data_IF_749852502239
#
_entry.id   IF_749852502239
#
_cell.length_a   1.000
_cell.length_b   1.000
_cell.length_c   1.000
_cell.angle_alpha   90.00
_cell.angle_beta   90.00
_cell.angle_gamma   90.00
#
_symmetry.space_group_name_H-M   'P 1'
#
loop_
_entity.id
_entity.type
_entity.pdbx_description
1 polymer ?
#
# COMPACT_ATOMS: atom_id res chain seq x y z
N UNK A 1 -13.15 16.48 13.05
CA UNK A 1 -12.32 17.48 12.68
C UNK A 1 -12.22 19.18 12.83
N UNK A 2 -10.95 19.31 12.77
CA UNK A 2 -11.47 20.80 12.88
C UNK A 2 -9.89 21.58 11.82
N UNK A 3 -10.06 22.80 11.67
CA UNK A 3 -8.54 23.72 10.81
C UNK A 3 -7.00 23.15 11.45
N UNK A 4 -7.32 22.47 12.57
CA UNK A 4 -6.13 21.95 13.02
C UNK A 4 -5.99 20.67 13.05
N UNK A 5 -6.82 19.83 12.54
CA UNK A 5 -6.66 18.17 12.42
C UNK A 5 -8.07 17.31 12.94
N UNK A 6 -7.44 16.18 12.80
CA UNK A 6 -8.54 15.42 12.68
C UNK A 6 -8.35 14.31 14.25
N UNK A 7 -9.31 13.89 15.20
CA UNK A 7 -9.54 12.81 15.73
C UNK A 7 -10.52 12.53 16.02
N UNK A 8 -9.83 10.94 16.19
CA UNK A 8 -11.25 9.66 16.53
C UNK A 8 -11.73 10.11 17.90
N UNK A 9 -12.95 9.87 17.84
CA UNK A 9 -14.15 10.05 18.51
C UNK A 9 -14.83 8.53 19.29
N UNK A 10 -14.76 8.21 19.93
CA UNK A 10 -15.36 7.12 20.12
C UNK A 10 -16.59 7.12 21.26
N UNK A 11 -17.96 6.67 20.87
CA UNK A 11 -18.67 6.76 21.57
C UNK A 11 -19.41 5.39 22.19
N UNK A 12 -20.00 5.13 22.79
CA UNK A 12 -20.45 3.58 23.20
C UNK A 12 -22.11 3.76 23.96
N UNK A 13 -22.78 2.64 24.26
CA UNK A 13 -23.72 1.89 24.25
C UNK A 13 -24.81 3.23 23.62
N UNK A 14 -26.03 4.10 24.68
CA UNK A 14 -26.97 4.91 24.33
C UNK A 14 -26.88 6.07 23.32
N UNK A 15 -24.89 6.30 23.13
CA UNK A 15 -24.78 7.53 22.54
C UNK A 15 -24.09 7.03 21.16
N UNK A 16 -24.09 5.43 21.10
CA UNK A 16 -23.65 5.52 19.77
C UNK A 16 -25.09 5.35 19.19
N UNK A 17 -25.47 4.43 19.59
CA UNK A 17 -27.09 4.38 19.17
C UNK A 17 -28.39 5.67 18.68
N UNK A 18 -28.10 6.68 19.34
CA UNK A 18 -28.49 8.07 19.39
C UNK A 18 -27.97 8.53 18.01
N UNK A 19 -26.22 8.48 17.93
CA UNK A 19 -25.83 8.83 16.87
C UNK A 19 -25.66 8.23 15.53
N UNK A 20 -25.70 7.00 15.50
CA UNK A 20 -25.43 6.63 14.41
C UNK A 20 -26.98 5.47 13.95
N UNK A 21 -27.68 5.30 14.61
CA UNK A 21 -28.75 4.68 14.90
C UNK A 21 -28.58 2.88 15.79
N UNK A 22 -29.71 2.21 14.85
CA UNK A 22 -29.50 0.98 15.30
C UNK A 22 -29.88 0.01 14.71
N UNK A 23 -28.97 -0.85 14.10
CA UNK A 23 -28.88 -1.74 13.42
C UNK A 23 -29.94 -3.38 13.15
N UNK A 24 -29.84 -3.16 14.38
CA UNK A 24 -30.65 -4.39 15.30
C UNK A 24 -32.09 -4.00 15.06
N UNK A 25 -32.59 -2.65 15.39
CA UNK A 25 -33.83 -2.19 15.35
C UNK A 25 -34.39 -1.00 13.97
N UNK A 26 -34.02 -1.29 13.21
CA UNK A 26 -33.95 -0.35 11.90
C UNK A 26 -34.24 1.20 12.66
N UNK A 27 -33.63 1.99 13.90
CA UNK A 27 -33.65 2.95 14.05
C UNK A 27 -32.71 4.17 13.31
N UNK A 28 -33.35 5.03 12.84
CA UNK A 28 -32.12 5.87 12.42
C UNK A 28 -31.10 6.78 13.44
N UNK A 29 -29.94 6.99 12.91
CA UNK A 29 -29.04 7.60 14.20
C UNK A 29 -29.66 9.27 13.55
N UNK A 30 -28.98 10.13 14.92
CA UNK A 30 -29.61 11.79 14.81
C UNK A 30 -28.38 12.43 13.81
N UNK A 31 -27.15 11.96 13.67
CA UNK A 31 -26.06 12.43 13.12
C UNK A 31 -25.96 11.87 11.51
N UNK A 32 -25.47 13.15 10.64
CA UNK A 32 -25.06 12.92 9.54
C UNK A 32 -23.81 13.22 9.26
N UNK A 33 -22.83 13.12 8.43
CA UNK A 33 -21.94 13.31 8.03
C UNK A 33 -21.76 14.77 7.47
N UNK A 34 -20.76 15.44 8.29
CA UNK A 34 -21.04 16.86 7.77
C UNK A 34 -21.52 17.64 8.98
N UNK A 35 -22.03 17.26 10.43
CA UNK A 35 -22.72 17.35 11.21
C UNK A 35 -21.78 18.17 12.20
N UNK A 36 -21.79 19.71 12.84
CA UNK A 36 -20.85 20.25 13.99
C UNK A 36 -21.24 19.40 15.20
N UNK A 37 -20.40 19.02 15.91
CA UNK A 37 -20.50 18.61 17.02
C UNK A 37 -19.92 19.31 17.96
N UNK A 38 -20.31 19.72 19.59
CA UNK A 38 -19.24 20.39 20.48
C UNK A 38 -19.22 18.84 21.63
N UNK A 39 -18.42 18.33 21.55
CA UNK A 39 -17.77 17.02 22.27
C UNK A 39 -17.36 17.52 23.89
N UNK A 40 -17.30 16.79 24.56
CA UNK A 40 -16.75 17.30 26.27
C UNK A 40 -16.46 15.42 26.15
N UNK A 41 -15.29 15.08 26.21
CA UNK A 41 -14.54 14.02 26.50
C UNK A 41 -12.97 13.65 27.09
N UNK A 42 -12.75 12.60 26.84
CA UNK A 42 -11.34 12.19 27.47
C UNK A 42 -10.03 11.66 26.73
N UNK A 43 -9.55 12.51 26.17
CA UNK A 43 -7.97 11.51 25.49
C UNK A 43 -8.02 10.41 25.94
N UNK A 44 -7.99 9.27 25.29
CA UNK A 44 -7.22 8.24 26.24
C UNK A 44 -6.36 7.34 24.49
N UNK A 45 -5.30 6.41 24.98
CA UNK A 45 -4.85 5.77 23.80
C UNK A 45 -5.25 4.37 23.46
N UNK A 46 -5.64 4.67 22.12
CA UNK A 46 -6.49 3.59 20.95
C UNK A 46 -5.65 2.79 20.81
N UNK A 47 -6.08 1.74 19.83
CA UNK A 47 -5.67 0.55 19.17
C UNK A 47 -4.50 1.43 18.20
N UNK A 48 -4.95 2.58 17.66
CA UNK A 48 -4.29 3.06 16.17
C UNK A 48 -4.35 4.92 16.29
N UNK A 49 -3.59 5.09 17.99
CA UNK A 49 -3.33 6.04 18.38
C UNK A 49 -3.92 6.64 19.63
N UNK A 50 -4.33 8.36 18.93
CA UNK A 50 -4.81 9.27 20.51
C UNK A 50 -6.82 8.96 19.96
N UNK A 51 -6.81 9.12 20.78
CA UNK A 51 -8.69 9.22 20.64
C UNK A 51 -9.86 9.92 21.34
N UNK A 52 -10.99 10.17 21.79
CA UNK A 52 -11.72 11.10 22.61
C UNK A 52 -12.82 9.77 22.91
N UNK A 53 -12.43 9.55 23.94
CA UNK A 53 -13.69 8.56 24.60
C UNK A 53 -14.79 9.50 24.85
N UNK A 54 -15.82 10.01 24.44
CA UNK A 54 -17.10 10.97 24.53
C UNK A 54 -18.14 10.60 26.23
N UNK A 55 -17.83 11.43 26.62
CA UNK A 55 -18.68 11.40 28.26
C UNK A 55 -20.23 12.22 27.17
N UNK A 56 -19.64 13.43 26.54
CA UNK A 56 -21.18 14.08 25.75
C UNK A 56 -20.68 14.80 24.61
N UNK A 57 -22.09 14.34 23.40
CA UNK A 57 -21.69 14.89 22.41
C UNK A 57 -23.22 15.58 22.02
N UNK A 58 -23.53 16.92 21.44
CA UNK A 58 -24.16 17.59 21.16
C UNK A 58 -23.85 18.52 19.88
N UNK A 59 -25.15 18.26 19.05
CA UNK A 59 -25.07 18.83 18.13
C UNK A 59 -24.82 20.86 18.04
N UNK A 60 -23.95 21.20 16.97
CA UNK A 60 -23.97 22.70 17.44
C UNK A 60 -24.22 23.83 15.94
N UNK A 61 -25.53 24.27 15.91
CA UNK A 61 -26.11 24.01 14.54
C UNK A 61 -25.89 25.68 14.21
N UNK A 62 -25.01 26.60 15.01
CA UNK A 62 -24.30 27.96 15.60
C UNK A 62 -23.11 27.74 15.10
N UNK A 63 -22.33 26.55 15.44
CA UNK A 63 -21.04 26.93 14.75
C UNK A 63 -20.19 26.25 13.43
N UNK A 64 -19.66 27.27 12.94
CA UNK A 64 -19.02 26.48 11.33
C UNK A 64 -18.04 26.10 11.73
N UNK A 65 -17.37 25.21 11.21
CA UNK A 65 -16.31 24.70 11.32
C UNK A 65 -15.80 24.46 9.84
N UNK A 66 -14.81 24.99 9.38
CA UNK A 66 -14.19 25.09 8.18
C UNK A 66 -13.43 24.16 8.21
N UNK A 67 -14.02 22.65 7.88
CA UNK A 67 -12.73 21.29 7.23
C UNK A 67 -12.62 21.17 6.01
N UNK A 68 -11.50 21.45 5.81
CA UNK A 68 -11.07 20.70 4.80
C UNK A 68 -11.03 19.52 5.26
N UNK A 69 -11.92 18.60 4.66
CA UNK A 69 -12.08 16.73 4.74
C UNK A 69 -11.50 16.69 3.97
N UNK A 70 -9.87 15.94 3.96
CA UNK A 70 -9.48 15.51 2.69
C UNK A 70 -10.43 14.08 2.78
N UNK A 71 -11.03 14.19 2.04
CA UNK A 71 -11.58 12.87 1.43
C UNK A 71 -11.05 11.93 1.85
N UNK A 72 -9.08 12.14 0.80
CA UNK A 72 -8.48 11.19 0.31
C UNK A 72 -7.25 11.68 0.87
N UNK A 73 -6.08 11.31 1.72
CA UNK A 73 -4.84 11.29 1.41
C UNK A 73 -3.94 11.19 0.25
N UNK A 74 -2.73 11.81 -0.18
CA UNK A 74 -2.10 11.43 -1.29
C UNK A 74 -0.40 10.31 -0.42
N UNK A 75 -0.32 9.64 -1.21
CA UNK A 75 0.57 8.64 -0.43
C UNK A 75 2.14 9.94 0.00
N UNK A 76 2.40 11.14 -0.54
CA UNK A 76 3.12 12.21 0.27
C UNK A 76 2.91 12.14 1.20
N UNK A 77 1.16 12.31 2.03
CA UNK A 77 0.84 13.05 3.13
C UNK A 77 0.57 12.24 3.98
N UNK A 78 1.02 10.35 3.64
CA UNK A 78 1.13 9.82 4.72
C UNK A 78 2.27 10.04 5.76
N UNK A 79 2.04 9.52 7.18
CA UNK A 79 3.26 9.34 7.79
C UNK A 79 2.81 8.48 9.14
N UNK A 80 3.98 8.14 9.92
CA UNK A 80 3.87 6.78 11.02
C UNK A 80 2.66 7.26 11.88
N UNK A 81 1.76 6.82 12.15
CA UNK A 81 0.95 6.87 12.95
C UNK A 81 -0.51 7.20 12.52
N UNK A 82 -0.76 7.60 11.57
CA UNK A 82 -2.22 8.03 10.88
C UNK A 82 -2.94 6.84 11.10
N UNK A 83 -3.96 7.26 10.91
CA UNK A 83 -5.67 6.16 11.17
C UNK A 83 -6.52 7.08 10.44
N UNK A 84 -7.91 6.04 10.18
CA UNK A 84 -9.05 6.82 9.45
C UNK A 84 -8.00 7.04 7.80
N UNK A 85 -7.16 6.77 7.24
CA UNK A 85 -6.36 7.15 5.95
C UNK A 85 -7.58 6.25 4.62
N UNK A 86 -8.15 7.17 3.88
CA UNK A 86 -8.47 7.15 2.82
C UNK A 86 -7.30 7.41 1.74
N UNK A 87 -6.96 6.28 1.10
CA UNK A 87 -6.46 6.45 -0.32
C UNK A 87 -6.52 5.92 -1.74
N UNK A 88 -6.46 6.92 -2.79
CA UNK A 88 -6.61 6.35 -3.97
C UNK A 88 -5.65 5.76 -4.35
N UNK A 89 -5.39 4.83 -5.43
CA UNK A 89 -4.40 4.52 -6.32
C UNK A 89 -4.05 3.94 -7.63
N UNK A 90 -3.55 3.74 -7.82
CA UNK A 90 -3.11 2.55 -9.18
C UNK A 90 -2.57 1.24 -8.36
N UNK A 91 -3.16 0.07 -8.66
CA UNK A 91 -2.22 -1.21 -8.44
C UNK A 91 -0.73 -1.22 -9.07
N UNK A 92 0.23 -1.12 -8.57
CA UNK A 92 1.52 -1.54 -9.29
C UNK A 92 1.92 -2.72 -9.13
N UNK A 93 1.70 -3.67 -8.07
CA UNK A 93 2.04 -5.17 -7.99
C UNK A 93 1.04 -5.71 -6.98
N UNK A 94 0.87 -6.99 -7.38
CA UNK A 94 -0.15 -7.61 -6.45
C UNK A 94 1.04 -8.97 -5.84
N UNK A 95 0.99 -9.56 -4.40
CA UNK A 95 1.30 -10.83 -4.10
C UNK A 95 0.22 -11.04 -3.45
N UNK A 96 0.82 -12.77 -3.39
CA UNK A 96 -0.25 -13.74 -2.91
C UNK A 96 -0.80 -13.95 -1.45
N UNK A 97 -1.40 -14.71 -1.29
CA UNK A 97 -1.80 -14.75 0.26
C UNK A 97 -1.14 -15.84 0.97
N UNK A 98 -0.96 -15.40 2.03
CA UNK A 98 0.13 -16.43 2.98
C UNK A 98 -0.96 -16.48 3.90
N UNK A 99 -0.25 -17.44 5.11
CA UNK A 99 -0.97 -17.76 6.19
C UNK A 99 0.16 -17.76 7.20
N UNK A 100 -0.31 -17.90 8.15
CA UNK A 100 0.67 -17.51 9.51
C UNK A 100 -0.04 -18.04 10.74
N UNK A 101 0.48 -18.49 11.87
CA UNK A 101 -0.04 -18.75 13.07
C UNK A 101 0.07 -17.91 13.86
N UNK A 102 -1.04 -17.20 14.45
CA UNK A 102 -0.79 -16.18 15.50
C UNK A 102 -0.62 -16.86 16.95
N UNK A 103 -0.40 -16.14 18.11
CA UNK A 103 0.29 -16.50 19.65
C UNK A 103 -0.93 -17.28 20.37
N UNK A 104 -2.04 -17.05 20.21
CA UNK A 104 -3.58 -17.97 20.50
C UNK A 104 -3.91 -19.24 19.73
N UNK A 105 -3.16 -19.75 18.58
CA UNK A 105 -3.17 -20.75 17.98
C UNK A 105 -3.94 -20.54 17.15
N UNK A 106 -4.68 -19.77 16.83
CA UNK A 106 -5.29 -19.61 15.70
C UNK A 106 -4.51 -18.72 14.26
N UNK A 107 -5.05 -19.57 13.03
CA UNK A 107 -4.70 -19.24 11.93
C UNK A 107 -4.61 -17.88 11.40
N UNK A 108 -4.04 -16.73 10.32
CA UNK A 108 -4.01 -15.70 10.21
C UNK A 108 -3.97 -15.23 8.74
N UNK A 109 -4.49 -14.51 7.88
CA UNK A 109 -4.12 -14.27 6.41
C UNK A 109 -3.35 -12.71 6.40
N UNK A 110 -2.45 -12.80 5.64
CA UNK A 110 -2.44 -11.94 5.28
C UNK A 110 -1.83 -11.49 3.82
N UNK A 111 -2.20 -11.00 2.96
CA UNK A 111 -1.36 -10.05 1.36
C UNK A 111 -0.92 -8.84 1.42
N UNK A 112 0.02 -8.53 0.60
CA UNK A 112 0.57 -7.55 -0.54
C UNK A 112 -0.06 -6.81 -1.40
N UNK A 113 -0.16 -5.45 -1.56
CA UNK A 113 -0.04 -5.24 -3.13
C UNK A 113 0.81 -3.72 -3.15
N UNK A 114 1.30 -3.64 -3.87
CA UNK A 114 1.87 -1.87 -3.90
C UNK A 114 0.42 -1.01 -5.18
N UNK A 115 0.68 -0.22 -4.53
CA UNK A 115 -0.48 1.03 -4.89
C UNK A 115 0.41 2.42 -5.10
N UNK A 116 0.03 2.63 -5.93
CA UNK A 116 1.05 4.31 -6.64
C UNK A 116 -0.14 5.77 -6.85
N UNK A 117 0.07 6.54 -6.75
CA UNK A 117 -0.63 7.68 -6.51
C UNK A 117 0.63 8.72 -7.73
N UNK A 118 -0.06 9.79 -8.24
CA UNK A 118 0.79 10.81 -8.85
C UNK A 118 1.96 11.68 -7.85
N UNK A 119 2.07 11.65 -6.41
CA UNK A 119 2.96 11.90 -5.34
C UNK A 119 4.29 10.26 -4.72
N UNK A 120 3.71 9.53 -5.27
CA UNK A 120 4.12 8.36 -4.64
C UNK A 120 3.98 6.89 -4.81
N UNK A 121 4.32 6.12 -4.30
CA UNK A 121 3.72 4.53 -3.96
C UNK A 121 3.59 4.19 -2.63
N UNK A 122 3.29 3.47 -2.41
CA UNK A 122 2.92 2.93 -0.94
C UNK A 122 2.71 1.13 -0.80
N UNK A 123 3.44 0.47 0.19
CA UNK A 123 2.58 -0.91 0.59
C UNK A 123 1.47 -0.99 1.42
N UNK A 124 0.96 -1.53 0.32
CA UNK A 124 -0.27 -1.80 1.45
C UNK A 124 -0.49 -3.29 1.44
N UNK A 125 -0.86 -3.57 3.23
CA UNK A 125 -1.00 -4.80 3.66
C UNK A 125 -2.51 -5.35 4.13
N UNK A 126 -3.29 -6.01 3.53
CA UNK A 126 -4.48 -6.82 3.92
C UNK A 126 -4.19 -7.84 4.92
N UNK A 127 -5.37 -7.64 5.67
CA UNK A 127 -5.30 -8.67 7.04
C UNK A 127 -6.24 -9.47 7.17
N UNK A 128 -6.43 -10.54 7.36
CA UNK A 128 -7.52 -11.86 7.65
C UNK A 128 -8.23 -11.72 6.50
N UNK A 129 -9.63 -11.42 6.74
CA UNK A 129 -10.97 -11.57 5.65
C UNK A 129 -10.63 -10.39 4.66
N UNK A 130 -9.61 -9.40 4.52
CA UNK A 130 -9.10 -8.56 3.93
C UNK A 130 -8.63 -9.49 2.40
N UNK A 131 -7.31 -10.20 3.22
CA UNK A 131 -6.06 -10.80 2.31
C UNK A 131 -6.61 -11.60 1.30
N UNK A 132 -7.90 -12.46 1.25
CA UNK A 132 -8.39 -12.97 -0.22
C UNK A 132 -8.80 -11.75 -1.20
N UNK A 133 -8.94 -10.39 -1.06
CA UNK A 133 -9.26 -9.66 -1.87
C UNK A 133 -8.04 -9.71 -3.32
N UNK A 134 -7.08 -9.87 -3.04
CA UNK A 134 -5.70 -9.59 -4.56
C UNK A 134 -6.22 -10.69 -5.27
N UNK A 135 -6.77 -11.69 -4.97
CA UNK A 135 -6.99 -12.77 -5.74
C UNK A 135 -7.86 -12.01 -7.18
N UNK A 136 -8.80 -11.47 -7.01
CA UNK A 136 -9.64 -10.36 -7.70
C UNK A 136 -8.64 -8.98 -8.25
N UNK A 137 -8.09 -8.91 -8.35
CA UNK A 137 -7.14 -7.91 -8.80
C UNK A 137 -6.17 -8.04 -9.11
N UNK A 138 -6.35 -6.76 -10.53
CA UNK A 138 -5.16 -7.46 -11.26
C UNK A 138 -4.08 -5.83 -11.15
N UNK A 139 -2.92 -5.93 -12.10
CA UNK A 139 -1.77 -4.45 -12.23
C UNK A 139 -2.85 -3.48 -12.96
N UNK A 140 -3.05 -2.20 -12.57
CA UNK A 140 -3.37 -1.56 -13.62
C UNK A 140 -4.98 -0.94 -13.06
N UNK A 141 -5.54 -1.85 -12.17
CA UNK A 141 -6.62 -1.25 -11.23
C UNK A 141 -6.38 -0.26 -10.63
N UNK A 142 -7.52 0.47 -10.43
CA UNK A 142 -7.28 1.68 -9.37
C UNK A 142 -8.53 1.47 -8.12
N UNK A 143 -7.87 1.85 -7.01
CA UNK A 143 -8.49 1.64 -5.88
C UNK A 143 -8.80 2.27 -4.84
N UNK A 144 -9.68 2.16 -4.23
CA UNK A 144 -9.77 2.93 -3.39
C UNK A 144 -9.79 2.61 -1.67
N UNK A 145 -9.06 2.83 -0.84
CA UNK A 145 -8.80 2.43 0.44
C UNK A 145 -9.65 3.41 1.49
N UNK A 146 -10.18 2.54 2.22
CA UNK A 146 -10.82 3.21 3.05
C UNK A 146 -10.34 2.97 4.74
N UNK A 147 -10.14 3.95 5.88
CA UNK A 147 -10.30 3.69 7.08
C UNK A 147 -9.04 2.93 7.03
N UNK A 148 -8.02 2.92 6.76
CA UNK A 148 -6.67 2.23 6.59
C UNK A 148 -6.02 3.19 8.02
N UNK A 149 -4.77 2.31 8.45
CA UNK A 149 -3.76 3.34 9.38
C UNK A 149 -2.12 2.46 8.72
N UNK A 150 -1.47 3.46 9.04
CA UNK A 150 0.36 3.77 8.70
C UNK A 150 0.71 3.01 10.08
N UNK A 151 1.29 2.52 9.47
CA UNK A 151 2.73 1.68 10.04
C UNK A 151 4.34 2.08 9.70
N UNK A 152 5.32 1.73 10.79
CA UNK A 152 6.52 1.39 9.89
C UNK A 152 6.93 -0.19 9.87
N UNK A 153 7.74 -0.79 8.89
CA UNK A 153 8.11 -1.81 9.16
C UNK A 153 9.05 -1.53 8.54
N UNK A 154 10.07 -2.12 9.12
CA UNK A 154 12.02 -2.04 8.63
C UNK A 154 12.26 -1.02 8.17
N UNK A 155 11.71 0.27 8.49
CA UNK A 155 12.51 1.59 7.94
C UNK A 155 11.43 2.40 6.61
N UNK A 156 10.49 1.63 6.46
CA UNK A 156 9.39 1.93 5.24
C UNK A 156 8.20 1.78 6.09
N UNK A 157 7.05 2.90 5.51
CA UNK A 157 6.22 3.08 5.70
C UNK A 157 4.91 2.23 4.81
N UNK A 158 4.46 1.50 5.27
CA UNK A 158 3.09 0.72 5.00
C UNK A 158 1.96 1.38 5.67
N UNK A 159 0.51 1.25 4.31
CA UNK A 159 -0.69 1.58 4.99
C UNK A 159 -1.70 -0.05 5.27
N UNK A 160 -1.83 -0.36 6.46
CA UNK A 160 -2.70 -1.57 6.66
C UNK A 160 -3.92 -1.64 6.51
N UNK A 161 -4.73 -2.45 6.11
CA UNK A 161 -5.78 -2.57 5.88
C UNK A 161 -6.50 -4.02 6.69
N UNK A 162 -7.25 -3.46 8.19
CA UNK A 162 -7.71 -4.28 9.22
C UNK A 162 -9.11 -4.40 8.62
N UNK A 163 -9.62 -5.21 9.55
CA UNK A 163 -11.23 -5.61 10.34
C UNK A 163 -12.14 -4.40 9.41
N UNK A 164 -11.98 -3.23 10.30
CA UNK A 164 -12.92 -1.66 9.69
C UNK A 164 -12.29 -1.66 8.29
N UNK A 165 -10.98 -1.23 8.07
CA UNK A 165 -11.32 -1.14 6.49
C UNK A 165 -11.44 -1.41 5.35
N UNK A 166 -11.61 -1.03 4.21
CA UNK A 166 -11.66 -1.50 3.01
C UNK A 166 -11.32 -1.17 1.92
N UNK A 167 -10.90 -1.92 0.83
CA UNK A 167 -10.50 -1.68 -0.40
C UNK A 167 -11.74 -2.37 -1.12
N UNK A 168 -11.76 -1.31 -2.22
CA UNK A 168 -12.71 -1.62 -3.55
C UNK A 168 -12.30 -1.32 -4.63
N UNK A 169 -11.99 -1.59 -6.10
CA UNK A 169 -11.97 -0.88 -7.41
C UNK A 169 -12.84 0.35 -7.70
N UNK A 170 -11.84 1.08 -8.45
CA UNK A 170 -13.10 2.61 -8.56
C UNK A 170 -12.73 2.67 -10.74
N UNK A 171 -13.40 3.00 -11.07
CA UNK A 171 -13.47 3.33 -12.10
C UNK A 171 -12.84 4.60 -12.79
N UNK A 172 -12.09 5.46 -11.43
CA UNK A 172 -11.81 6.36 -11.55
C UNK A 172 -9.96 6.38 -12.06
N UNK A 173 -9.76 6.81 -13.10
CA UNK A 173 -8.33 6.81 -13.52
C UNK A 173 -7.52 7.27 -12.55
N UNK A 174 -6.43 7.04 -11.56
CA UNK A 174 -5.24 7.22 -10.88
C UNK A 174 -3.93 7.15 -11.75
N UNK A 175 -3.39 7.86 -12.70
CA UNK A 175 -2.01 7.89 -12.55
C UNK A 175 -0.68 7.82 -11.66
N UNK A 176 -0.40 6.60 -11.55
CA UNK A 176 1.74 6.37 -10.96
C UNK A 176 2.40 7.15 -12.13
N UNK A 177 3.03 8.06 -11.88
CA UNK A 177 4.35 8.71 -12.17
C UNK A 177 5.51 8.38 -11.76
N UNK A 178 5.92 7.46 -11.52
CA UNK A 178 7.50 6.38 -11.26
C UNK A 178 8.55 8.15 -11.60
N UNK A 179 9.28 7.91 -10.34
CA UNK A 179 10.83 8.81 -10.87
C UNK A 179 11.79 7.74 -10.25
N UNK A 180 12.41 7.73 -11.81
CA UNK A 180 13.55 6.55 -11.43
C UNK A 180 15.13 7.46 -11.70
N UNK A 181 15.79 6.36 -11.26
CA UNK A 181 17.39 7.04 -11.38
C UNK A 181 17.91 6.17 -12.60
N UNK A 182 18.83 7.13 -12.98
CA UNK A 182 19.56 6.88 -14.48
C UNK A 182 19.99 5.40 -14.15
N UNK A 183 20.44 4.37 -15.02
CA UNK A 183 21.31 3.38 -14.92
C UNK A 183 22.64 3.56 -14.41
N UNK A 184 23.79 4.63 -15.07
CA UNK A 184 25.14 5.20 -15.08
C UNK A 184 25.22 5.53 -13.33
N UNK A 185 23.88 5.96 -13.06
CA UNK A 185 24.43 7.07 -11.75
C UNK A 185 23.79 5.73 -10.54
N UNK A 186 23.96 4.95 -10.57
CA UNK A 186 23.26 4.16 -9.49
C UNK A 186 24.52 3.76 -8.57
N UNK A 187 24.31 3.53 -7.10
CA UNK A 187 26.02 2.89 -6.71
C UNK A 187 25.63 1.79 -5.60
N UNK A 188 26.58 1.07 -5.47
CA UNK A 188 26.34 -0.15 -4.07
C UNK A 188 25.67 0.54 -2.75
N UNK A 189 24.29 -0.80 -2.36
CA UNK A 189 23.72 -0.21 -1.36
C UNK A 189 22.91 0.69 -1.13
N UNK A 190 22.47 1.30 -2.28
CA UNK A 190 21.32 2.29 -2.51
C UNK A 190 20.12 1.05 -3.24
N UNK A 191 18.78 1.44 -2.44
CA UNK A 191 17.49 1.24 -3.17
C UNK A 191 17.54 2.45 -3.99
N UNK A 192 17.04 1.80 -5.13
CA UNK A 192 16.19 2.86 -6.28
C UNK A 192 15.32 2.47 -6.91
N UNK A 193 14.84 2.88 -8.06
CA UNK A 193 13.88 2.78 -9.02
C UNK A 193 14.54 2.92 -10.11
N UNK A 194 14.26 1.74 -11.42
CA UNK A 194 14.88 2.03 -12.48
C UNK A 194 13.61 1.51 -13.43
N UNK A 195 14.05 1.92 -14.77
CA UNK A 195 13.02 1.48 -15.75
C UNK A 195 13.82 1.37 -17.00
N UNK A 196 13.40 0.58 -18.13
CA UNK A 196 13.95 0.81 -19.52
C UNK A 196 13.51 -0.75 -19.84
N UNK A 197 14.27 -0.42 -20.80
CA UNK A 197 13.99 -1.69 -22.04
C UNK A 197 14.82 -3.09 -21.64
N UNK A 198 13.97 -4.17 -21.44
CA UNK A 198 14.30 -5.77 -21.18
C UNK A 198 15.31 -6.38 -22.54
N UNK A 199 16.59 -6.74 -22.35
CA UNK A 199 17.59 -6.59 -23.53
C UNK A 199 17.53 -8.47 -23.69
N UNK A 200 17.72 -9.08 -22.56
CA UNK A 200 17.98 -10.28 -22.80
C UNK A 200 17.38 -11.04 -21.01
N UNK A 201 16.87 -12.05 -21.36
CA UNK A 201 15.64 -12.71 -19.76
C UNK A 201 16.18 -14.25 -20.23
N UNK A 202 17.47 -14.72 -18.68
CA UNK A 202 17.79 -15.81 -18.53
C UNK A 202 16.45 -16.44 -17.79
N UNK A 203 16.86 -18.37 -18.05
CA UNK A 203 15.99 -19.15 -17.90
C UNK A 203 15.85 -19.22 -15.93
N UNK A 204 14.80 -19.12 -16.03
CA UNK A 204 14.26 -19.07 -14.49
C UNK A 204 15.16 -20.77 -13.85
N UNK A 205 15.89 -20.33 -12.80
CA UNK A 205 17.08 -21.22 -11.89
C UNK A 205 15.91 -21.71 -10.65
N UNK A 206 15.70 -22.83 -10.26
CA UNK A 206 15.23 -22.98 -8.61
C UNK A 206 16.38 -23.52 -8.43
N UNK A 207 16.81 -23.67 -6.74
CA UNK A 207 17.45 -23.60 -5.22
C UNK A 207 16.70 -23.75 -4.55
N UNK A 208 17.42 -25.00 -3.33
CA UNK A 208 17.03 -25.49 -2.14
C UNK A 208 17.79 -24.30 -1.00
N UNK A 209 16.55 -23.78 -0.36
CA UNK A 209 17.34 -22.90 0.80
C UNK A 209 17.81 -23.69 1.70
N UNK A 210 18.39 -22.82 3.06
CA UNK A 210 18.88 -23.53 4.18
C UNK A 210 17.95 -24.44 4.93
N UNK A 211 16.42 -23.89 4.71
CA UNK A 211 15.36 -24.58 5.71
C UNK A 211 14.91 -25.43 5.25
N UNK A 212 15.40 -25.33 3.98
CA UNK A 212 14.44 -26.70 3.07
C UNK A 212 13.43 -26.03 2.32
N UNK A 213 13.44 -24.84 2.39
CA UNK A 213 12.29 -24.60 1.19
C UNK A 213 13.18 -24.19 -0.22
N UNK A 214 11.99 -24.83 -1.22
CA UNK A 214 12.31 -23.86 -2.95
C UNK A 214 12.94 -22.28 -2.46
N UNK A 215 13.82 -21.82 -3.22
CA UNK A 215 13.97 -20.82 -3.60
C UNK A 215 14.07 -20.66 -5.35
N UNK A 216 13.52 -19.31 -6.27
CA UNK A 216 13.39 -19.52 -7.60
C UNK A 216 14.21 -17.85 -7.60
N UNK A 217 14.85 -17.74 -8.94
CA UNK A 217 15.36 -16.37 -9.11
C UNK A 217 15.89 -16.40 -10.95
N UNK A 218 15.17 -15.26 -11.76
CA UNK A 218 15.51 -14.95 -13.07
C UNK A 218 16.40 -13.80 -12.98
N UNK A 219 17.53 -13.87 -13.82
CA UNK A 219 18.60 -12.75 -14.04
C UNK A 219 17.31 -11.98 -15.92
N UNK A 220 17.28 -10.49 -15.43
CA UNK A 220 17.08 -10.15 -17.11
C UNK A 220 17.95 -8.87 -17.49
N UNK A 221 18.30 -8.58 -18.09
CA UNK A 221 19.49 -6.91 -18.68
C UNK A 221 18.23 -5.97 -18.84
N UNK A 222 18.12 -4.99 -18.24
CA UNK A 222 17.99 -3.85 -18.07
C UNK A 222 18.68 -2.76 -18.67
N UNK A 223 18.57 -1.95 -19.89
CA UNK A 223 18.60 -0.97 -20.40
C UNK A 223 18.08 0.25 -20.57
N UNK A 224 18.38 1.33 -19.80
CA UNK A 224 17.90 2.88 -20.29
C UNK A 224 18.81 3.57 -21.07
N UNK A 225 18.53 5.03 -21.60
CA UNK A 225 19.17 5.77 -22.13
C UNK A 225 20.67 5.89 -21.79
N UNK A 226 21.03 5.92 -20.23
CA UNK A 226 22.34 5.52 -19.62
C UNK A 226 23.25 4.52 -19.77
N UNK A 227 22.94 3.48 -19.68
CA UNK A 227 23.22 2.60 -19.11
C UNK A 227 22.65 1.11 -19.55
N UNK A 228 23.21 0.01 -18.90
CA UNK A 228 22.28 -1.56 -18.68
C UNK A 228 23.46 -2.02 -17.44
N UNK A 229 21.77 -2.86 -16.85
CA UNK A 229 22.07 -3.36 -15.57
C UNK A 229 21.59 -4.63 -15.30
N UNK A 230 22.33 -5.68 -15.08
CA UNK A 230 21.80 -7.34 -14.30
C UNK A 230 20.41 -6.96 -13.50
N UNK A 231 19.44 -7.18 -13.90
CA UNK A 231 18.46 -7.00 -12.71
C UNK A 231 18.36 -8.83 -12.22
N UNK A 232 18.15 -8.60 -11.24
CA UNK A 232 17.54 -10.51 -10.46
C UNK A 232 16.33 -10.47 -9.97
N UNK A 233 15.28 -11.15 -10.46
CA UNK A 233 14.17 -11.04 -10.29
C UNK A 233 13.66 -12.70 -9.16
N UNK A 234 13.84 -12.27 -7.88
CA UNK A 234 13.31 -13.59 -7.10
C UNK A 234 11.95 -13.49 -6.54
N UNK A 235 12.08 -14.98 -5.91
CA UNK A 235 10.69 -15.07 -5.77
C UNK A 235 9.47 -15.42 -6.42
N UNK A 236 7.90 -14.62 -6.80
CA UNK A 236 7.03 -14.88 -7.47
C UNK A 236 7.72 -13.59 -9.18
N UNK A 237 8.32 -13.03 -8.17
CA UNK A 237 9.09 -11.95 -10.14
C UNK A 237 9.53 -12.76 -10.46
N UNK A 238 10.18 -14.24 -10.84
CA UNK A 238 11.40 -14.72 -11.37
C UNK A 238 9.96 -15.21 -12.32
N UNK A 239 8.75 -15.46 -12.17
CA UNK A 239 7.78 -15.91 -13.07
C UNK A 239 7.25 -14.75 -13.76
N UNK A 240 7.38 -13.55 -13.90
CA UNK A 240 6.79 -12.56 -14.82
C UNK A 240 6.97 -13.09 -15.89
N UNK A 241 6.01 -13.05 -16.74
CA UNK A 241 6.38 -13.08 -18.57
C UNK A 241 7.45 -12.00 -19.26
N UNK A 242 8.43 -11.83 -19.23
CA UNK A 242 9.20 -10.97 -19.76
C UNK A 242 10.52 -11.25 -20.83
N UNK A 243 10.33 -10.69 -21.46
CA UNK A 243 11.32 -11.02 -23.04
C UNK A 243 12.01 -9.68 -23.39
N UNK A 244 13.04 -10.34 -24.35
CA UNK A 244 13.76 -8.69 -24.86
C UNK A 244 12.57 -8.06 -25.76
N UNK A 245 12.65 -6.72 -25.72
CA UNK A 245 11.83 -6.01 -26.17
C UNK A 245 10.89 -5.28 -25.02
N UNK A 246 10.48 -5.86 -24.28
CA UNK A 246 9.49 -5.40 -23.46
C UNK A 246 10.12 -4.29 -22.15
N UNK A 247 9.32 -3.15 -21.98
CA UNK A 247 9.69 -2.32 -20.91
C UNK A 247 9.34 -2.91 -19.73
N UNK A 248 10.02 -2.41 -18.72
CA UNK A 248 10.20 -2.50 -17.21
C UNK A 248 10.40 -1.81 -16.49
N UNK A 249 9.40 -1.19 -15.86
CA UNK A 249 9.97 -0.50 -14.64
C UNK A 249 9.72 -1.26 -13.07
N UNK A 250 11.40 -1.28 -12.45
CA UNK A 250 11.75 -1.90 -11.43
C UNK A 250 11.96 -1.04 -9.77
N UNK A 251 10.85 -0.99 -9.14
CA UNK A 251 10.88 0.20 -7.80
C UNK A 251 11.26 -1.06 -6.65
N UNK A 252 12.00 -0.03 -5.97
CA UNK A 252 12.87 -0.83 -4.47
C UNK A 252 13.77 -1.56 -4.74
N UNK A 253 14.68 -1.83 -6.25
CA UNK A 253 15.60 -2.66 -6.04
C UNK A 253 17.14 -2.45 -5.50
N UNK A 254 17.44 -3.14 -4.85
CA UNK A 254 18.76 -2.85 -3.89
C UNK A 254 20.36 -2.86 -5.43
N UNK A 255 21.05 -2.45 -4.96
CA UNK A 255 22.26 -2.08 -5.68
C UNK A 255 22.89 -2.79 -4.82
N UNK A 256 23.65 -3.67 -5.40
CA UNK A 256 25.03 -4.10 -4.83
C UNK A 256 26.10 -4.79 -5.81
N UNK A 257 26.80 -5.39 -5.43
CA UNK A 257 28.17 -6.40 -6.42
C UNK A 257 27.41 -7.60 -6.72
N UNK A 258 27.90 -7.43 -8.34
CA UNK A 258 27.02 -8.22 -8.91
C UNK A 258 28.75 -9.02 -9.41
N UNK A 259 28.57 -10.19 -10.62
CA UNK A 259 29.75 -11.22 -10.88
C UNK A 259 30.33 -10.23 -11.29
N UNK A 260 31.37 -10.16 -11.20
CA UNK A 260 33.18 -9.68 -12.31
C UNK A 260 33.24 -8.10 -12.13
N UNK A 261 32.95 -7.41 -10.82
CA UNK A 261 33.02 -6.12 -10.51
C UNK A 261 31.97 -5.10 -10.85
N UNK A 262 30.67 -6.09 -11.77
CA UNK A 262 29.70 -5.24 -12.52
C UNK A 262 28.44 -4.56 -11.04
N UNK A 263 27.68 -3.82 -11.55
CA UNK A 263 26.42 -3.82 -10.65
C UNK A 263 25.52 -4.88 -10.95
N UNK A 264 24.44 -5.13 -10.06
CA UNK A 264 23.45 -5.77 -10.29
C UNK A 264 22.32 -5.11 -8.96
N UNK A 265 20.86 -5.56 -9.54
CA UNK A 265 19.90 -5.02 -8.81
C UNK A 265 19.54 -6.01 -8.33
N UNK A 266 19.13 -6.15 -7.12
CA UNK A 266 18.01 -7.02 -6.52
C UNK A 266 16.62 -6.68 -6.35
N UNK A 267 15.64 -7.38 -7.24
CA UNK A 267 14.09 -7.15 -6.88
C UNK A 267 13.82 -8.32 -6.22
N UNK A 268 13.85 -7.89 -4.84
CA UNK A 268 13.65 -8.98 -3.94
C UNK A 268 12.25 -8.76 -3.05
N UNK A 269 11.45 -9.34 -2.46
CA UNK A 269 10.50 -9.35 -2.07
C UNK A 269 9.63 -7.83 -1.37
N UNK A 270 10.35 -6.93 -1.40
CA UNK A 270 10.17 -5.55 -0.91
C UNK A 270 10.31 -4.48 -2.62
N UNK A 271 10.98 -5.27 -3.46
CA UNK A 271 10.43 -4.65 -5.14
C UNK A 271 9.30 -4.61 -5.24
N UNK A 272 8.90 -3.91 -6.27
CA UNK A 272 8.05 -3.85 -7.12
C UNK A 272 8.42 -3.81 -9.14
N UNK A 273 7.99 -4.78 -9.28
CA UNK A 273 8.41 -4.98 -10.83
C UNK A 273 7.28 -5.25 -12.04
N UNK A 274 7.01 -4.07 -12.80
CA UNK A 274 5.52 -3.41 -13.02
C UNK A 274 6.05 -3.67 -14.80
N UNK A 275 5.35 -4.75 -15.82
CA UNK A 275 5.72 -4.56 -17.00
C UNK A 275 4.59 -3.75 -17.79
N UNK A 276 5.44 -2.60 -18.54
CA UNK A 276 4.44 -1.38 -18.95
C UNK A 276 4.38 -2.01 -20.25
N UNK A 277 3.07 -1.96 -20.67
CA UNK A 277 2.53 -2.39 -21.86
C UNK A 277 3.47 -1.22 -23.03
N UNK A 278 4.14 -1.23 -24.02
CA UNK A 278 4.60 -1.21 -24.57
C UNK A 278 3.92 -0.53 -25.87
N UNK A 279 3.45 0.77 -25.48
CA UNK A 279 2.40 1.60 -26.89
C UNK A 279 2.10 1.29 -28.26
N UNK A 280 1.47 0.34 -28.28
CA UNK A 280 1.52 -0.28 -29.75
C UNK A 280 2.43 0.92 -30.89
N UNK A 281 2.66 0.55 -31.86
CA UNK A 281 3.49 1.25 -32.76
C UNK A 281 2.56 1.74 -33.63
N UNK A 282 1.33 2.77 -33.85
CA UNK A 282 0.72 3.47 -34.65
C UNK A 282 0.90 3.11 -36.48
#
# INVERSE_FOLDING_TARGET
ADETGQIRVSMWDRQAVSAVGDPETDQPGELDVGDVLRIAGRPKEGYNGVEVSVDKAEPDEEAVVDVDLQDSYRVEDLSLGLSDVNLRGQILDVWSVRTFDRDDGSEGQVSNLSVGDPTGRIRVTLWDDKAPLVDELTDDDCVEIVDGYVKERDGSLELHVGSRGALETIDEAVEYVPETTDIESVEIGQTVDIAGVVRSADPKRTFDRDDGSEGQVRNVRVQDTTGDIRVALWSEKADLDLGPGDEVFCADVEIQEGWQDDFEASAGWRSTVVVLDGAEPD
#
